data_IF_620172633387
#
_entry.id   IF_620172633387
#
_cell.length_a   1.000
_cell.length_b   1.000
_cell.length_c   1.000
_cell.angle_alpha   90.00
_cell.angle_beta   90.00
_cell.angle_gamma   90.00
#
_symmetry.space_group_name_H-M   'P 1'
#
loop_
_entity.id
_entity.type
_entity.pdbx_description
1 polymer ?
#
# COMPACT_ATOMS: atom_id res chain seq x y z
N UNK A 1 -5.88 4.47 31.68
CA UNK A 1 -5.61 4.50 30.42
C UNK A 1 -6.69 3.05 30.15
N UNK A 2 -7.83 2.99 29.35
CA UNK A 2 -8.18 2.11 29.53
C UNK A 2 -7.35 1.29 27.93
N UNK A 3 -6.98 0.17 27.91
CA UNK A 3 -6.18 -0.34 26.45
C UNK A 3 -6.90 -1.18 26.07
N UNK A 4 -6.98 -1.69 25.15
CA UNK A 4 -7.88 -2.96 24.33
C UNK A 4 -9.06 -2.72 23.48
N UNK A 5 -9.67 -3.52 23.54
CA UNK A 5 -11.46 -4.16 22.93
C UNK A 5 -12.27 -3.64 23.93
N UNK A 6 -12.95 -2.24 23.53
CA UNK A 6 -14.38 -1.88 24.10
C UNK A 6 -15.29 -2.64 24.01
N UNK A 7 -15.46 -3.53 22.87
CA UNK A 7 -16.63 -4.10 22.32
C UNK A 7 -16.56 -5.07 21.14
N UNK A 8 -16.27 -6.24 21.17
CA UNK A 8 -16.10 -7.27 20.39
C UNK A 8 -17.23 -7.40 19.26
N UNK A 9 -18.63 -6.78 19.51
CA UNK A 9 -19.85 -6.93 18.93
C UNK A 9 -19.52 -5.72 17.68
N UNK A 10 -19.05 -4.17 18.54
CA UNK A 10 -18.91 -3.20 17.26
C UNK A 10 -17.79 -3.49 16.41
N UNK A 11 -16.61 -4.46 17.22
CA UNK A 11 -15.56 -4.72 15.93
C UNK A 11 -16.27 -6.07 14.85
N UNK A 12 -17.18 -6.78 15.06
CA UNK A 12 -17.96 -7.73 14.71
C UNK A 12 -18.50 -6.66 13.39
N UNK A 13 -19.24 -5.47 13.94
CA UNK A 13 -20.25 -5.10 12.83
C UNK A 13 -19.22 -4.64 12.10
N UNK A 14 -18.08 -3.79 12.40
CA UNK A 14 -17.44 -3.33 11.49
C UNK A 14 -16.84 -4.59 10.34
N UNK A 15 -15.99 -5.35 10.73
CA UNK A 15 -15.63 -6.28 10.35
C UNK A 15 -16.62 -7.36 9.19
N UNK A 16 -17.85 -6.95 9.71
CA UNK A 16 -19.12 -7.86 9.00
C UNK A 16 -19.64 -6.89 7.53
N UNK A 17 -19.54 -5.95 7.30
CA UNK A 17 -19.35 -4.91 6.73
C UNK A 17 -19.25 -5.30 4.69
N UNK A 18 -17.92 -6.05 5.47
CA UNK A 18 -17.57 -6.50 3.69
C UNK A 18 -18.19 -7.82 3.34
N UNK A 19 -18.83 -8.15 4.00
CA UNK A 19 -19.54 -9.62 3.60
C UNK A 19 -21.31 -9.09 3.69
N UNK A 20 -21.76 -8.26 4.06
CA UNK A 20 -23.15 -8.05 3.74
C UNK A 20 -23.74 -8.52 2.53
N UNK A 21 -24.67 -8.79 2.54
CA UNK A 21 -25.30 -9.80 1.37
C UNK A 21 -26.64 -9.75 1.77
N UNK A 22 -28.04 -9.72 0.69
CA UNK A 22 -29.19 -9.96 0.76
C UNK A 22 -29.46 -10.39 -0.57
N UNK A 23 -30.81 -11.62 -0.24
CA UNK A 23 -31.13 -12.57 -1.16
C UNK A 23 -30.30 -12.87 -1.84
N UNK A 24 -29.15 -13.33 -1.00
CA UNK A 24 -27.74 -14.26 -2.17
C UNK A 24 -26.97 -13.16 -2.96
N UNK A 25 -26.88 -11.57 -2.96
CA UNK A 25 -26.56 -10.79 -3.42
C UNK A 25 -25.54 -10.02 -2.51
N UNK A 26 -24.11 -10.01 -2.86
CA UNK A 26 -23.12 -9.30 -2.16
C UNK A 26 -23.40 -7.72 -2.31
N UNK A 27 -23.36 -6.83 -0.85
CA UNK A 27 -23.75 -5.44 -1.18
C UNK A 27 -22.56 -4.86 -2.16
N UNK A 28 -21.49 -5.70 -1.80
CA UNK A 28 -20.19 -4.95 -2.17
C UNK A 28 -19.06 -5.79 -3.15
N UNK A 29 -19.03 -5.66 -4.32
CA UNK A 29 -18.21 -7.02 -4.55
C UNK A 29 -17.11 -6.23 -5.50
N UNK A 30 -16.83 -4.98 -5.19
CA UNK A 30 -15.49 -4.15 -6.03
C UNK A 30 -14.32 -4.41 -4.54
N UNK A 31 -13.19 -4.83 -4.83
CA UNK A 31 -12.04 -4.56 -4.10
C UNK A 31 -11.89 -3.27 -3.09
N UNK A 32 -12.33 -2.36 -4.01
CA UNK A 32 -12.03 -0.57 -3.10
C UNK A 32 -13.22 -0.55 -2.10
N UNK A 33 -14.22 -0.72 -3.12
CA UNK A 33 -15.29 -0.66 -1.91
C UNK A 33 -15.32 -1.54 -0.77
N UNK A 34 -14.72 -2.51 -0.95
CA UNK A 34 -14.71 -3.75 0.44
C UNK A 34 -14.03 -3.05 1.31
N UNK A 35 -12.54 -2.36 0.84
CA UNK A 35 -11.49 -1.91 1.61
C UNK A 35 -12.81 -0.36 1.71
N UNK A 36 -12.98 0.42 1.56
CA UNK A 36 -13.80 1.20 2.08
C UNK A 36 -14.97 1.11 2.62
N UNK A 37 -15.64 0.33 2.99
CA UNK A 37 -16.50 0.22 3.97
C UNK A 37 -16.07 -0.31 4.94
N UNK A 38 -14.87 -1.02 5.28
CA UNK A 38 -14.38 -1.80 6.30
C UNK A 38 -13.58 -0.85 7.31
N UNK A 39 -13.08 0.50 5.96
CA UNK A 39 -12.34 1.25 6.63
C UNK A 39 -13.24 2.23 7.52
N UNK A 40 -14.22 2.86 7.01
CA UNK A 40 -15.01 3.20 7.34
C UNK A 40 -15.81 2.85 8.62
N UNK A 41 -16.39 1.38 8.91
CA UNK A 41 -16.32 0.76 10.07
C UNK A 41 -15.65 0.55 11.10
N UNK A 42 -14.39 0.77 10.87
CA UNK A 42 -13.14 0.43 12.01
C UNK A 42 -13.11 1.85 12.24
N UNK A 43 -13.29 3.08 12.04
CA UNK A 43 -12.64 4.30 11.94
C UNK A 43 -14.34 4.81 12.99
N UNK A 44 -15.49 4.17 12.26
CA UNK A 44 -16.68 4.84 13.03
C UNK A 44 -17.19 4.00 14.41
N UNK A 45 -17.28 2.48 14.08
CA UNK A 45 -17.92 1.89 15.22
C UNK A 45 -17.12 2.14 16.55
N UNK A 46 -15.73 2.66 16.87
CA UNK A 46 -15.19 2.94 18.27
C UNK A 46 -15.08 1.60 19.08
N UNK A 47 -14.68 0.55 18.05
CA UNK A 47 -14.75 -0.71 18.87
C UNK A 47 -13.53 -0.48 19.79
N UNK A 48 -12.50 -0.40 20.12
CA UNK A 48 -11.24 0.16 20.86
C UNK A 48 -11.78 1.32 21.78
N UNK A 49 -11.13 0.66 22.58
CA UNK A 49 -10.63 2.10 24.09
C UNK A 49 -10.16 2.74 23.22
N UNK A 50 -8.56 2.82 22.69
CA UNK A 50 -8.03 4.07 21.86
C UNK A 50 -7.35 3.46 20.52
N UNK A 51 -7.02 4.06 19.73
CA UNK A 51 -6.69 3.55 17.85
C UNK A 51 -7.41 3.00 17.31
N UNK A 52 -8.57 3.44 17.33
CA UNK A 52 -8.95 3.14 16.17
C UNK A 52 -8.84 3.73 14.88
N UNK A 53 -8.78 5.08 14.81
CA UNK A 53 -7.75 5.60 13.44
C UNK A 53 -6.69 4.91 12.92
N UNK A 54 -5.85 4.89 13.94
CA UNK A 54 -4.62 4.09 13.65
C UNK A 54 -5.00 2.51 13.40
N UNK A 55 -5.17 1.79 13.76
CA UNK A 55 -5.96 0.35 13.60
C UNK A 55 -6.60 0.72 11.79
N UNK A 56 -7.62 1.73 11.62
CA UNK A 56 -8.59 1.33 10.31
C UNK A 56 -7.56 2.20 9.44
N UNK A 57 -6.01 2.84 9.44
CA UNK A 57 -5.37 2.93 8.48
C UNK A 57 -4.55 1.59 8.31
N UNK A 58 -3.95 1.03 9.29
CA UNK A 58 -3.45 -0.08 8.98
C UNK A 58 -3.41 -1.21 8.56
N UNK A 59 -5.33 -1.67 9.09
CA UNK A 59 -5.94 -2.91 8.34
C UNK A 59 -6.52 -2.04 6.81
N UNK A 60 -6.62 -0.72 6.34
CA UNK A 60 -6.94 -0.25 5.09
C UNK A 60 -5.48 -0.67 4.37
N UNK A 61 -4.36 -0.01 4.37
CA UNK A 61 -3.36 -0.54 4.22
C UNK A 61 -2.67 -1.92 3.72
N UNK A 62 -3.33 -2.89 4.69
CA UNK A 62 -3.18 -4.18 4.67
C UNK A 62 -4.17 -4.68 3.68
N UNK A 63 -5.60 -4.31 3.74
CA UNK A 63 -6.31 -4.82 2.71
C UNK A 63 -6.29 -4.51 1.24
N UNK A 64 -5.68 -3.30 1.25
CA UNK A 64 -5.10 -2.97 -0.30
C UNK A 64 -4.04 -3.60 -0.89
N UNK A 65 -3.09 -4.34 -0.03
CA UNK A 65 -2.23 -4.78 -0.31
C UNK A 65 -2.32 -6.36 -1.24
N UNK A 66 -3.41 -6.75 0.21
CA UNK A 66 -4.32 -8.42 -0.42
C UNK A 66 -4.80 -8.28 -1.34
N UNK A 67 -5.30 -6.95 -1.95
CA UNK A 67 -6.02 -6.96 -3.32
C UNK A 67 -5.28 -6.71 -4.16
N UNK A 68 -3.57 -6.37 -4.20
CA UNK A 68 -2.84 -5.93 -5.24
C UNK A 68 -3.29 -4.52 -5.64
N UNK A 69 -3.51 -3.66 -4.68
CA UNK A 69 -3.43 -2.11 -4.75
C UNK A 69 -2.03 -1.77 -3.62
N UNK A 70 -1.21 -0.67 -4.22
CA UNK A 70 -0.04 -0.28 -3.68
C UNK A 70 -0.34 1.05 -3.62
N UNK A 71 -0.12 1.99 -2.10
CA UNK A 71 -0.47 3.53 -2.27
C UNK A 71 0.25 4.31 -2.81
N UNK A 72 0.05 4.77 -3.70
CA UNK A 72 1.06 5.76 -4.57
C UNK A 72 0.63 7.20 -4.62
N UNK A 73 0.31 7.54 -3.29
CA UNK A 73 0.35 9.13 -2.74
C UNK A 73 0.96 9.29 -1.28
N UNK A 74 1.53 10.48 -0.94
CA UNK A 74 1.90 10.70 0.35
C UNK A 74 1.07 10.59 1.59
N UNK A 75 1.72 10.15 2.69
CA UNK A 75 1.12 9.40 3.69
C UNK A 75 -0.10 10.81 4.32
N UNK A 76 0.09 12.02 4.18
CA UNK A 76 -0.33 13.30 4.63
C UNK A 76 -2.10 13.06 3.90
N UNK A 77 -2.16 12.35 3.02
CA UNK A 77 -3.58 12.14 1.98
C UNK A 77 -4.35 11.21 3.04
N UNK A 78 -3.52 10.10 3.40
CA UNK A 78 -4.22 9.24 4.05
C UNK A 78 -4.66 9.51 5.41
N UNK A 79 -3.88 10.58 6.39
CA UNK A 79 -3.98 10.93 7.17
C UNK A 79 -5.02 11.80 7.37
N UNK A 80 -5.14 12.44 6.48
CA UNK A 80 -6.51 13.47 6.05
C UNK A 80 -7.51 13.18 5.86
N UNK A 81 -7.73 11.72 5.27
CA UNK A 81 -9.05 10.89 5.15
C UNK A 81 -9.68 10.44 6.07
N UNK A 82 -8.45 9.53 6.86
CA UNK A 82 -8.88 9.23 8.19
C UNK A 82 -9.52 10.05 9.27
N UNK A 83 -9.10 11.69 9.49
CA UNK A 83 -9.40 12.46 10.07
C UNK A 83 -10.70 12.90 9.75
N UNK A 84 -11.00 13.30 8.23
CA UNK A 84 -12.34 13.60 7.63
C UNK A 84 -13.41 12.53 8.34
N UNK A 85 -13.42 10.87 7.96
CA UNK A 85 -14.43 10.10 8.12
C UNK A 85 -14.33 10.06 9.94
N UNK A 86 -13.14 10.10 10.54
CA UNK A 86 -13.35 10.10 11.63
C UNK A 86 -14.89 11.22 12.65
N UNK A 87 -14.40 12.41 11.78
CA UNK A 87 -14.81 13.67 12.61
C UNK A 87 -16.37 13.59 11.19
N UNK A 88 -16.67 13.14 10.81
CA UNK A 88 -17.87 13.27 9.90
C UNK A 88 -17.89 14.50 8.84
N UNK A 89 -16.70 14.67 8.53
CA UNK A 89 -16.34 16.14 7.58
C UNK A 89 -15.80 15.39 6.36
N UNK A 90 -16.47 14.38 5.66
CA UNK A 90 -15.98 13.78 4.35
C UNK A 90 -16.52 14.94 3.57
N UNK A 91 -17.69 15.09 3.35
CA UNK A 91 -18.21 16.23 2.20
C UNK A 91 -17.75 17.53 2.16
N UNK A 92 -17.62 17.89 3.53
CA UNK A 92 -17.03 19.42 3.43
C UNK A 92 -15.21 19.41 3.06
N UNK A 93 -15.03 18.31 3.45
CA UNK A 93 -13.67 17.77 3.00
C UNK A 93 -13.29 17.40 1.57
N UNK A 94 -13.65 16.94 1.15
CA UNK A 94 -13.99 16.17 -0.28
C UNK A 94 -14.91 16.58 -1.35
N UNK A 95 -15.59 17.92 -1.40
CA UNK A 95 -17.21 18.27 -1.87
C UNK A 95 -16.76 18.10 -3.39
N UNK A 96 -16.10 18.00 -3.62
CA UNK A 96 -16.07 18.37 -5.76
C UNK A 96 -16.24 16.61 -5.53
N UNK A 97 -15.61 15.30 -5.06
CA UNK A 97 -15.66 13.73 -4.79
C UNK A 97 -17.09 13.23 -4.84
N UNK A 98 -17.52 14.04 -3.48
CA UNK A 98 -18.93 14.08 -2.77
C UNK A 98 -19.85 14.34 -3.72
N UNK A 99 -19.63 15.11 -4.64
CA UNK A 99 -21.03 15.70 -5.47
C UNK A 99 -21.60 14.51 -6.52
N UNK A 100 -20.01 13.84 -6.52
CA UNK A 100 -20.47 12.07 -7.83
C UNK A 100 -21.44 11.05 -7.18
N UNK A 101 -21.11 11.40 -6.24
CA UNK A 101 -21.62 10.16 -4.93
C UNK A 101 -23.03 10.62 -4.00
N UNK A 102 -23.43 11.93 -3.70
CA UNK A 102 -24.43 12.12 -3.44
C UNK A 102 -26.09 11.74 -3.06
N UNK A 103 -26.38 11.13 -4.47
CA UNK A 103 -27.46 10.22 -4.61
C UNK A 103 -27.34 9.01 -4.53
N UNK A 104 -26.20 8.59 -4.30
CA UNK A 104 -26.24 6.86 -3.96
C UNK A 104 -26.62 6.60 -3.01
N UNK A 105 -26.82 4.99 -2.29
CA UNK A 105 -27.39 4.53 -0.93
C UNK A 105 -26.54 4.72 -0.31
N UNK A 106 -25.05 5.06 -0.09
CA UNK A 106 -23.87 4.87 0.42
C UNK A 106 -23.10 5.74 0.05
N UNK A 107 -23.50 7.52 0.28
CA UNK A 107 -22.45 8.45 -0.64
C UNK A 107 -20.70 8.48 -0.13
N UNK A 108 -20.77 8.74 1.50
CA UNK A 108 -19.42 8.27 2.36
C UNK A 108 -18.76 7.58 1.59
N UNK A 109 -19.32 6.17 1.72
CA UNK A 109 -18.51 4.70 1.20
C UNK A 109 -18.08 5.07 -0.27
N UNK A 110 -19.25 5.53 -1.17
CA UNK A 110 -18.53 5.72 -2.33
C UNK A 110 -17.68 6.91 -2.62
N UNK A 111 -17.76 7.83 -1.89
CA UNK A 111 -16.60 8.50 -2.11
C UNK A 111 -15.25 8.48 -1.83
N UNK A 112 -15.02 7.39 -0.28
CA UNK A 112 -13.63 6.99 -0.10
C UNK A 112 -13.06 6.19 -0.63
N UNK A 113 -13.90 4.78 -1.64
CA UNK A 113 -13.73 4.21 -2.32
C UNK A 113 -13.52 5.09 -3.49
N UNK A 114 -13.95 6.16 -4.64
CA UNK A 114 -13.62 6.93 -5.19
C UNK A 114 -11.93 7.50 -4.73
N UNK A 115 -11.68 8.32 -3.56
CA UNK A 115 -10.91 8.65 -3.22
C UNK A 115 -9.55 7.37 -2.87
N UNK A 116 -9.89 6.61 -2.90
CA UNK A 116 -9.10 5.08 -2.61
C UNK A 116 -8.51 4.85 -4.36
N UNK A 117 -9.49 4.68 -5.07
CA UNK A 117 -8.76 4.30 -6.45
C UNK A 117 -7.61 5.67 -6.97
N UNK A 118 -8.00 6.72 -7.02
CA UNK A 118 -7.17 8.06 -7.04
C UNK A 118 -5.89 7.86 -6.22
N UNK A 119 -6.08 7.39 -4.95
CA UNK A 119 -4.29 6.76 -3.64
C UNK A 119 -3.94 5.85 -4.34
N UNK A 120 -4.23 5.43 -5.22
CA UNK A 120 -3.44 3.52 -5.37
C UNK A 120 -3.47 3.09 -6.56
N UNK A 121 -2.18 2.41 -7.11
CA UNK A 121 -1.94 1.79 -8.19
C UNK A 121 -2.51 0.53 -8.08
N UNK A 122 -3.34 0.07 -9.15
CA UNK A 122 -3.08 -1.57 -9.00
C UNK A 122 -1.93 -1.99 -9.57
N UNK A 123 -1.73 -3.30 -8.99
CA UNK A 123 -0.11 -4.09 -9.25
C UNK A 123 0.10 -4.16 -10.55
N UNK A 124 0.39 -4.40 -10.90
CA UNK A 124 0.86 -4.38 -13.03
C UNK A 124 2.01 -4.98 -13.07
N UNK A 125 1.85 -6.63 -13.12
CA UNK A 125 3.15 -7.56 -13.41
C UNK A 125 3.62 -7.11 -15.05
N UNK A 126 3.32 -6.78 -15.64
CA UNK A 126 3.63 -6.36 -17.36
C UNK A 126 5.13 -5.93 -17.57
N UNK A 127 5.80 -6.64 -18.20
CA UNK A 127 7.35 -6.04 -18.33
C UNK A 127 7.17 -5.20 -19.78
N UNK A 128 6.87 -4.21 -19.63
CA UNK A 128 6.62 -3.45 -21.23
C UNK A 128 7.98 -2.36 -20.99
N UNK A 129 9.25 -2.48 -20.87
CA UNK A 129 10.27 -1.89 -20.72
C UNK A 129 11.18 -2.89 -20.87
N UNK A 130 12.19 -2.42 -21.83
CA UNK A 130 13.79 -2.99 -21.33
C UNK A 130 14.82 -2.28 -21.44
N UNK A 131 15.01 -2.22 -20.10
CA UNK A 131 15.95 -1.39 -19.99
C UNK A 131 17.41 -1.80 -20.16
N UNK A 132 18.62 -0.81 -20.18
CA UNK A 132 20.16 -1.28 -20.24
C UNK A 132 20.34 -1.76 -18.74
N UNK A 133 21.13 -2.05 -18.83
CA UNK A 133 22.28 -2.99 -17.68
C UNK A 133 22.69 -1.33 -16.75
N UNK A 134 22.94 -0.61 -17.77
CA UNK A 134 23.32 0.54 -16.82
C UNK A 134 22.42 1.38 -15.78
N UNK A 135 20.71 1.09 -16.53
CA UNK A 135 19.55 1.81 -16.20
C UNK A 135 19.12 0.88 -15.27
N UNK A 136 19.16 -0.31 -15.37
CA UNK A 136 18.86 -1.54 -14.14
C UNK A 136 19.53 -1.35 -12.67
N UNK A 137 21.09 -1.52 -13.29
CA UNK A 137 21.77 -1.07 -11.79
C UNK A 137 21.61 0.27 -11.03
N UNK A 138 21.09 1.22 -12.03
CA UNK A 138 21.11 2.54 -11.25
C UNK A 138 19.65 2.71 -10.86
N UNK A 139 18.82 2.15 -11.37
CA UNK A 139 17.09 2.06 -10.40
C UNK A 139 17.43 1.13 -9.28
N UNK A 140 18.23 0.05 -9.38
CA UNK A 140 18.36 -0.90 -7.93
C UNK A 140 18.61 -0.06 -6.94
N UNK A 141 19.77 0.41 -7.60
CA UNK A 141 20.72 1.58 -6.45
C UNK A 141 19.74 2.47 -5.82
N UNK A 142 18.84 3.08 -6.54
CA UNK A 142 17.99 4.09 -5.88
C UNK A 142 16.88 3.30 -4.48
N UNK A 143 16.65 1.96 -4.91
CA UNK A 143 15.82 1.23 -4.42
C UNK A 143 16.92 0.14 -3.06
N UNK A 144 18.15 0.86 -2.53
CA UNK A 144 18.77 0.79 -1.88
C UNK A 144 19.60 -0.56 -1.90
N UNK A 145 19.78 -1.40 -3.31
CA UNK A 145 21.00 -2.33 -3.65
C UNK A 145 21.77 -2.41 -4.27
N UNK A 146 23.19 -2.30 -3.43
CA UNK A 146 24.96 -2.30 -4.00
C UNK A 146 24.77 -3.58 -4.96
N UNK A 147 25.59 -3.12 -5.79
CA UNK A 147 26.30 -3.93 -7.31
C UNK A 147 27.06 -4.03 -7.39
N UNK A 148 28.05 -5.28 -7.78
CA UNK A 148 29.49 -5.42 -8.22
C UNK A 148 29.45 -6.21 -9.69
N UNK A 149 30.34 -5.73 -10.69
CA UNK A 149 30.37 -6.46 -11.39
C UNK A 149 32.00 -7.41 -11.96
N UNK A 150 31.78 -8.34 -11.58
CA UNK A 150 32.97 -9.24 -11.52
C UNK A 150 33.14 -10.18 -12.84
N UNK A 151 33.72 -9.97 -13.55
CA UNK A 151 34.13 -10.82 -14.89
C UNK A 151 32.43 -10.59 -15.89
N UNK A 152 32.37 -11.57 -16.23
CA UNK A 152 31.01 -12.08 -17.09
C UNK A 152 29.56 -12.38 -16.05
N UNK A 153 29.83 -11.98 -14.67
CA UNK A 153 28.57 -11.59 -13.96
C UNK A 153 28.63 -10.73 -13.15
N UNK A 154 27.19 -10.17 -13.07
CA UNK A 154 26.77 -8.85 -11.79
C UNK A 154 25.98 -9.37 -10.93
N UNK A 155 26.86 -8.85 -9.84
CA UNK A 155 26.18 -9.35 -7.93
C UNK A 155 25.33 -8.15 -7.72
N UNK A 156 24.00 -8.36 -7.20
CA UNK A 156 23.41 -7.79 -6.40
C UNK A 156 23.12 -7.92 -4.76
N UNK A 157 23.47 -6.81 -4.23
CA UNK A 157 23.38 -6.81 -2.37
C UNK A 157 21.92 -6.05 -2.07
N UNK A 158 21.31 -6.41 -1.48
CA UNK A 158 20.45 -5.55 -0.29
C UNK A 158 20.44 -6.19 1.05
N UNK A 159 20.79 -4.86 1.77
CA UNK A 159 20.51 -5.07 3.07
C UNK A 159 19.09 -4.89 3.83
N UNK A 160 18.35 -5.40 4.36
CA UNK A 160 17.40 -5.01 4.83
C UNK A 160 17.03 -4.97 6.43
N UNK A 161 16.98 -3.85 7.06
CA UNK A 161 16.39 -4.10 8.66
C UNK A 161 15.09 -4.41 9.05
N UNK A 162 14.88 -5.37 9.36
CA UNK A 162 13.56 -5.52 9.74
C UNK A 162 13.32 -4.87 11.27
N UNK A 163 12.32 -4.36 11.00
CA UNK A 163 11.81 -3.77 12.46
C UNK A 163 10.99 -4.61 13.62
N UNK A 164 10.47 -5.69 12.35
CA UNK A 164 9.70 -6.62 13.21
C UNK A 164 10.29 -7.56 13.71
N UNK A 165 11.04 -8.67 12.93
CA UNK A 165 12.43 -9.19 13.37
C UNK A 165 13.73 -8.55 14.47
N UNK A 166 13.84 -7.60 14.38
CA UNK A 166 15.43 -6.71 15.29
C UNK A 166 16.39 -7.19 14.36
N UNK A 167 16.70 -7.84 13.76
CA UNK A 167 17.42 -8.61 12.37
C UNK A 167 17.81 -7.72 11.18
N UNK A 168 18.68 -8.11 10.58
CA UNK A 168 19.26 -7.58 9.36
C UNK A 168 19.06 -8.61 8.21
N UNK A 169 18.15 -8.31 7.54
CA UNK A 169 18.22 -9.60 6.42
C UNK A 169 19.03 -9.21 5.32
N UNK A 170 19.52 -9.96 5.05
CA UNK A 170 20.42 -10.07 3.56
C UNK A 170 20.19 -11.03 2.32
N UNK A 171 19.81 -10.30 1.28
CA UNK A 171 19.65 -10.65 -0.12
C UNK A 171 20.52 -10.44 -0.94
N UNK A 172 20.81 -11.68 -1.82
CA UNK A 172 21.78 -11.49 -2.89
C UNK A 172 21.11 -11.98 -4.04
N UNK A 173 21.48 -11.98 -5.28
CA UNK A 173 20.99 -12.23 -6.64
C UNK A 173 22.92 -12.19 -7.58
N UNK A 174 22.08 -12.72 -8.63
CA UNK A 174 23.55 -12.40 -9.37
C UNK A 174 23.13 -13.13 -11.14
N UNK A 175 23.41 -12.12 -12.19
CA UNK A 175 23.19 -12.34 -13.37
C UNK A 175 23.97 -12.36 -14.10
N UNK A 176 23.80 -12.86 -15.61
CA UNK A 176 24.99 -12.86 -16.68
C UNK A 176 25.31 -10.84 -16.92
N UNK A 177 26.42 -10.18 -16.86
CA UNK A 177 26.70 -9.36 -16.97
C UNK A 177 27.80 -9.28 -18.68
N UNK A 178 27.02 -9.12 -19.87
CA UNK A 178 27.47 -8.84 -21.14
C UNK A 178 27.60 -7.32 -21.84
N UNK A 179 28.05 -6.68 -20.97
CA UNK A 179 27.83 -4.84 -21.03
C UNK A 179 27.23 -4.34 -20.70
N UNK A 180 27.43 -2.99 -20.11
CA UNK A 180 26.44 -1.12 -19.62
C UNK A 180 25.46 -1.27 -20.49
N UNK A 181 25.75 -1.36 -21.84
CA UNK A 181 24.41 -1.11 -22.97
C UNK A 181 23.24 -2.36 -23.48
N UNK A 182 23.82 -3.48 -22.98
CA UNK A 182 22.66 -4.84 -23.13
C UNK A 182 21.35 -4.66 -22.18
N UNK A 183 20.78 -5.20 -22.57
CA UNK A 183 19.54 -4.86 -21.99
C UNK A 183 19.11 -5.91 -21.31
N UNK A 184 18.16 -5.56 -20.24
CA UNK A 184 17.85 -6.67 -19.20
C UNK A 184 16.17 -7.33 -19.72
N UNK A 185 16.46 -8.35 -19.87
CA UNK A 185 15.34 -9.28 -20.15
C UNK A 185 14.31 -10.09 -19.13
N UNK A 186 12.76 -9.16 -19.53
CA UNK A 186 11.77 -9.45 -18.45
C UNK A 186 11.95 -10.30 -17.61
N UNK A 187 12.05 -11.93 -17.70
CA UNK A 187 12.23 -12.50 -16.87
C UNK A 187 14.06 -12.59 -16.04
N UNK A 188 14.94 -12.18 -16.10
CA UNK A 188 15.93 -11.88 -15.44
C UNK A 188 15.98 -10.82 -14.05
N UNK A 189 15.18 -9.26 -14.98
CA UNK A 189 14.67 -8.33 -14.04
C UNK A 189 13.43 -8.64 -13.19
N UNK A 190 12.86 -10.12 -13.43
CA UNK A 190 11.76 -10.17 -12.34
C UNK A 190 12.49 -11.44 -11.50
N UNK A 191 13.04 -12.03 -11.86
CA UNK A 191 13.74 -13.08 -10.94
C UNK A 191 14.82 -12.12 -9.78
N UNK A 192 15.52 -11.29 -10.52
CA UNK A 192 16.53 -10.19 -9.80
C UNK A 192 15.70 -9.54 -8.53
N UNK A 193 14.55 -8.79 -9.15
CA UNK A 193 13.32 -8.25 -7.83
C UNK A 193 12.92 -8.97 -7.14
N UNK A 194 12.53 -10.30 -7.45
CA UNK A 194 12.04 -10.75 -6.46
C UNK A 194 12.69 -11.55 -5.48
N UNK A 195 14.29 -11.84 -5.85
CA UNK A 195 15.18 -12.42 -4.93
C UNK A 195 15.64 -11.10 -3.92
N UNK A 196 15.64 -9.81 -4.42
CA UNK A 196 15.84 -8.85 -3.49
C UNK A 196 14.91 -8.56 -3.14
N UNK A 197 13.91 -8.65 -3.06
CA UNK A 197 12.25 -8.57 -2.30
C UNK A 197 11.79 -7.02 -2.57
N UNK A 198 12.06 -6.60 -3.97
CA UNK A 198 11.89 -5.38 -4.29
C UNK A 198 10.60 -5.82 -5.07
N UNK A 199 10.43 -6.83 -5.65
CA UNK A 199 9.20 -6.79 -6.77
C UNK A 199 7.82 -6.20 -5.94
N UNK A 200 7.78 -6.89 -4.62
CA UNK A 200 6.32 -6.33 -3.88
C UNK A 200 6.11 -4.86 -3.43
N UNK A 201 7.15 -4.30 -3.16
CA UNK A 201 7.62 -2.68 -2.93
C UNK A 201 7.19 -1.98 -3.99
N UNK A 202 6.46 -2.00 -5.49
CA UNK A 202 6.32 -0.87 -6.54
C UNK A 202 4.85 -1.68 -7.13
N UNK A 203 4.29 -0.78 -7.57
CA UNK A 203 2.93 -1.27 -8.24
C UNK A 203 3.13 -1.98 -9.88
N UNK A 204 4.29 -1.45 -10.41
CA UNK A 204 4.61 -1.84 -11.85
C UNK A 204 6.16 -1.82 -11.93
N UNK A 205 6.35 -2.86 -12.67
CA UNK A 205 7.81 -2.54 -13.04
C UNK A 205 8.70 -1.36 -13.46
N UNK A 206 7.85 0.05 -14.36
CA UNK A 206 7.91 0.94 -14.57
C UNK A 206 8.62 1.71 -13.11
N UNK A 207 7.76 1.54 -12.56
CA UNK A 207 7.46 2.65 -10.99
C UNK A 207 9.01 2.31 -10.15
N UNK A 208 9.43 1.40 -10.77
CA UNK A 208 11.25 0.70 -10.03
C UNK A 208 12.35 1.87 -11.00
N UNK A 209 12.09 1.88 -12.05
CA UNK A 209 12.98 3.11 -12.97
C UNK A 209 12.52 4.40 -12.77
N UNK A 210 11.12 4.92 -12.39
CA UNK A 210 10.86 6.23 -12.21
C UNK A 210 10.64 6.94 -10.83
N UNK A 211 11.69 6.61 -10.33
CA UNK A 211 12.37 6.66 -9.15
C UNK A 211 11.00 6.95 -7.76
N UNK A 212 9.89 6.32 -8.29
CA UNK A 212 8.79 5.74 -7.24
C UNK A 212 9.25 5.33 -5.80
N UNK A 213 8.68 5.94 -5.16
CA UNK A 213 8.92 4.80 -3.54
C UNK A 213 8.65 4.31 -3.48
N UNK A 214 9.43 3.08 -3.01
CA UNK A 214 8.71 1.72 -2.49
C UNK A 214 7.66 1.80 -1.16
N UNK A 215 6.92 0.66 -1.55
CA UNK A 215 6.07 0.43 -0.02
C UNK A 215 6.49 0.38 1.41
N UNK A 216 7.46 -0.18 1.38
CA UNK A 216 8.37 -0.06 2.94
C UNK A 216 8.76 1.24 3.07
N UNK A 217 8.99 1.95 2.59
CA UNK A 217 9.25 3.81 2.75
C UNK A 217 8.61 4.77 3.36
N UNK A 218 6.99 4.28 2.42
CA UNK A 218 5.39 4.64 2.89
C UNK A 218 5.18 4.20 4.09
N UNK A 219 5.52 2.92 4.30
CA UNK A 219 4.78 2.07 6.23
C UNK A 219 5.54 3.02 6.86
N UNK A 220 7.19 3.53 6.99
CA UNK A 220 8.05 3.88 7.28
C UNK A 220 7.73 5.33 7.96
N UNK A 221 7.19 5.82 6.85
CA UNK A 221 6.68 7.22 6.85
C UNK A 221 5.29 7.36 7.76
N UNK A 222 4.65 6.15 7.41
CA UNK A 222 3.37 5.96 7.88
C UNK A 222 3.58 5.61 9.71
N UNK A 223 4.93 5.69 10.57
CA UNK A 223 4.86 5.94 11.93
C UNK A 223 4.91 7.06 12.37
N UNK A 224 5.29 8.09 12.15
CA UNK A 224 4.84 9.62 12.55
C UNK A 224 3.56 9.74 12.60
N UNK A 225 2.66 9.95 11.61
CA UNK A 225 1.09 10.13 11.14
C UNK A 225 0.57 9.07 12.52
N UNK A 226 0.94 7.43 12.68
CA UNK A 226 0.10 6.63 13.59
C UNK A 226 0.77 7.16 15.12
N UNK A 227 1.48 7.83 15.53
CA UNK A 227 1.90 8.50 16.82
C UNK A 227 0.70 9.77 16.76
N UNK A 228 0.33 10.79 15.68
CA UNK A 228 -0.15 11.97 15.75
C UNK A 228 -1.56 11.24 15.55
N UNK A 229 -2.27 10.05 15.05
CA UNK A 229 -3.62 9.77 15.51
C UNK A 229 -4.03 9.04 16.39
N UNK A 230 -3.43 9.48 17.31
CA UNK A 230 -4.37 9.35 18.56
C UNK A 230 -5.38 9.82 19.19
N UNK A 231 -6.29 8.62 19.58
CA UNK A 231 -7.25 9.41 19.54
C UNK A 231 -7.50 9.99 21.85
N UNK A 232 -7.81 10.89 21.26
CA UNK A 232 -8.32 12.03 22.35
C UNK A 232 -9.65 11.56 23.58
#
# INVERSE_FOLDING_TARGET
MLVGLRSADLLGSALGRQIVSFGGRKKYTDSIEICATLFYGLVKDHAFHDGNKRTALLTLLYQLTLYGYIPSVSVNKYEKLVVAVAAHTVEATYPKEWKKFKKCEEPEIQTIAYLLRQMTKKKDNSYHISPTMKEFCAALENADVSYEASGSKMHFTRVEYSMWKLKKEKYQYTIPFNGWTRTVGAKTARDTLQALKIYDQYATYQDVFDDQEPLYALVDQFNVPLRRLKDE
#
